data_IF_902979282834
#
_entry.id   IF_902979282834
#
_cell.length_a   1.000
_cell.length_b   1.000
_cell.length_c   1.000
_cell.angle_alpha   90.00
_cell.angle_beta   90.00
_cell.angle_gamma   90.00
#
_symmetry.space_group_name_H-M   'P 1'
#
loop_
_entity.id
_entity.type
_entity.pdbx_description
1 polymer ?
#
# COMPACT_ATOMS: atom_id res chain seq x y z
N UNK A 1 19.68 4.13 -8.80
CA UNK A 1 19.32 2.35 -8.65
C UNK A 1 19.89 1.76 -7.83
N UNK A 2 19.48 2.33 -6.66
CA UNK A 2 20.10 1.22 -5.45
C UNK A 2 20.09 -0.36 -5.36
N UNK A 3 20.84 -1.18 -5.82
CA UNK A 3 21.04 -2.98 -5.96
C UNK A 3 20.35 -3.12 -4.83
N UNK A 4 18.95 -3.93 -4.32
CA UNK A 4 18.15 -4.34 -4.27
C UNK A 4 18.74 -5.77 -3.31
N UNK A 5 19.25 -5.44 -1.82
CA UNK A 5 20.42 -6.29 -1.10
C UNK A 5 19.47 -7.73 -1.34
N UNK A 6 19.86 -8.52 -2.15
CA UNK A 6 19.38 -9.89 -2.15
C UNK A 6 20.77 -10.84 -1.43
N UNK A 7 20.46 -12.04 -0.16
CA UNK A 7 21.10 -12.35 0.07
C UNK A 7 22.40 -13.75 -0.41
N UNK A 8 21.29 -13.89 -1.62
CA UNK A 8 22.30 -14.77 -2.93
C UNK A 8 21.52 -14.63 -3.84
N UNK A 9 22.49 -15.22 -4.78
CA UNK A 9 22.05 -15.09 -6.18
C UNK A 9 20.77 -16.24 -6.52
N UNK A 10 20.76 -16.97 -6.12
CA UNK A 10 19.28 -18.04 -5.68
C UNK A 10 18.16 -17.02 -5.93
N UNK A 11 18.12 -16.40 -4.06
CA UNK A 11 16.96 -15.68 -4.34
C UNK A 11 16.90 -14.64 -5.31
N UNK A 12 17.90 -13.78 -5.93
CA UNK A 12 17.44 -12.99 -7.28
C UNK A 12 17.10 -13.37 -8.18
N UNK A 13 16.98 -14.73 -8.41
CA UNK A 13 16.63 -15.67 -9.53
C UNK A 13 15.41 -15.84 -8.86
N UNK A 14 15.11 -16.59 -8.24
CA UNK A 14 13.51 -16.82 -7.54
C UNK A 14 13.14 -15.69 -7.57
N UNK A 15 13.10 -14.45 -7.09
CA UNK A 15 12.67 -13.13 -7.29
C UNK A 15 12.34 -12.47 -8.51
N UNK A 16 13.24 -12.84 -9.34
CA UNK A 16 13.37 -12.58 -11.03
C UNK A 16 11.99 -13.28 -11.59
N UNK A 17 11.83 -14.88 -11.08
CA UNK A 17 11.00 -15.60 -11.21
C UNK A 17 9.59 -15.33 -10.77
N UNK A 18 9.40 -14.81 -9.56
CA UNK A 18 8.22 -14.34 -9.55
C UNK A 18 7.74 -12.81 -10.19
N UNK A 19 8.31 -12.10 -10.30
CA UNK A 19 7.89 -11.23 -11.18
C UNK A 19 7.46 -11.24 -12.56
N UNK A 20 8.06 -12.47 -13.71
CA UNK A 20 7.52 -12.65 -14.90
C UNK A 20 6.20 -13.87 -14.28
N UNK A 21 6.30 -14.40 -13.51
CA UNK A 21 4.93 -14.71 -13.29
C UNK A 21 3.92 -14.36 -12.79
N UNK A 22 4.23 -12.87 -12.28
CA UNK A 22 3.04 -11.87 -11.74
C UNK A 22 2.54 -11.25 -13.35
N UNK A 23 3.55 -10.63 -14.15
CA UNK A 23 3.34 -10.41 -15.20
C UNK A 23 2.59 -11.02 -16.48
N UNK A 24 2.84 -12.34 -16.10
CA UNK A 24 2.50 -13.43 -16.98
C UNK A 24 0.84 -13.84 -16.52
N UNK A 25 0.61 -13.36 -14.87
CA UNK A 25 -0.69 -13.43 -14.08
C UNK A 25 -2.02 -12.14 -14.67
N UNK A 26 -1.26 -11.37 -15.46
CA UNK A 26 -1.64 -9.94 -15.69
C UNK A 26 -1.36 -9.04 -14.92
N UNK A 27 -1.06 -9.08 -14.35
CA UNK A 27 0.25 -7.33 -13.43
C UNK A 27 1.30 -7.13 -14.52
N UNK A 28 0.81 -6.40 -15.81
CA UNK A 28 1.33 -5.34 -16.99
C UNK A 28 1.74 -4.43 -16.26
N UNK A 29 2.33 -3.36 -16.96
CA UNK A 29 3.19 -2.36 -16.65
C UNK A 29 1.58 -1.40 -16.19
N UNK A 30 2.05 -0.39 -15.21
CA UNK A 30 1.76 0.40 -14.42
C UNK A 30 0.73 -0.43 -13.31
N UNK A 31 0.69 -1.74 -13.07
CA UNK A 31 0.13 -2.23 -11.76
C UNK A 31 1.15 -3.40 -11.06
N UNK A 32 2.28 -3.35 -11.76
CA UNK A 32 3.69 -3.73 -11.00
C UNK A 32 4.93 -2.74 -10.85
N UNK A 33 5.16 -3.16 -9.27
CA UNK A 33 6.56 -2.00 -9.11
C UNK A 33 7.47 -2.50 -8.41
N UNK A 34 8.76 -2.02 -8.22
CA UNK A 34 9.47 -2.78 -7.51
C UNK A 34 10.02 -1.68 -6.35
N UNK A 35 10.60 -2.03 -5.22
CA UNK A 35 10.74 -0.67 -4.39
C UNK A 35 9.66 0.18 -3.72
N UNK A 36 8.42 -0.50 -3.85
CA UNK A 36 7.09 0.20 -3.83
C UNK A 36 7.23 1.19 -1.92
N UNK A 37 7.25 1.96 -2.16
CA UNK A 37 6.79 2.92 -0.59
C UNK A 37 5.66 3.02 -0.48
N UNK A 38 4.89 2.89 0.78
CA UNK A 38 4.07 3.52 1.55
C UNK A 38 3.96 3.36 2.89
N UNK A 39 2.98 3.53 3.24
CA UNK A 39 3.01 4.64 4.88
C UNK A 39 1.94 3.18 5.35
N UNK A 40 2.90 2.13 6.50
CA UNK A 40 2.59 1.87 7.53
C UNK A 40 1.49 2.43 8.70
N UNK A 41 -0.05 2.41 8.48
CA UNK A 41 -0.76 2.99 8.89
C UNK A 41 -1.04 2.29 10.12
N UNK A 42 -0.41 0.86 10.94
CA UNK A 42 -1.26 0.32 11.56
C UNK A 42 0.01 0.17 12.12
N UNK A 43 1.09 0.60 11.87
CA UNK A 43 2.42 1.18 13.50
C UNK A 43 2.10 2.24 13.62
N UNK A 44 2.22 2.95 14.73
CA UNK A 44 2.01 3.77 15.41
C UNK A 44 2.78 5.10 14.81
N UNK A 45 3.85 5.21 14.81
CA UNK A 45 4.63 6.81 13.70
C UNK A 45 4.30 6.66 12.20
N UNK A 46 3.46 6.16 11.91
CA UNK A 46 3.12 5.63 10.41
C UNK A 46 4.35 5.60 9.51
N UNK A 47 5.64 4.83 9.73
CA UNK A 47 6.62 4.85 9.03
C UNK A 47 6.21 4.45 7.98
N UNK A 48 7.25 4.81 7.18
CA UNK A 48 7.34 4.18 5.05
C UNK A 48 7.87 3.41 5.67
N UNK A 49 7.43 2.69 4.89
CA UNK A 49 8.15 1.02 4.17
C UNK A 49 7.97 1.15 2.93
N UNK A 50 9.34 -0.01 2.63
CA UNK A 50 9.35 -0.39 1.20
C UNK A 50 8.66 -1.68 1.41
N UNK A 51 8.55 -2.59 -0.12
CA UNK A 51 7.79 -3.23 -0.74
C UNK A 51 8.87 -4.03 -1.66
N UNK A 52 9.31 -4.81 -1.79
CA UNK A 52 10.58 -4.93 -2.65
C UNK A 52 9.73 -5.53 -4.11
N UNK A 53 8.63 -5.99 -4.27
CA UNK A 53 7.77 -5.85 -5.44
C UNK A 53 6.46 -5.89 -4.80
N UNK A 54 5.28 -4.70 -5.64
CA UNK A 54 4.03 -4.57 -5.47
C UNK A 54 3.30 -4.26 -6.57
N UNK A 55 2.30 -5.43 -6.25
CA UNK A 55 1.48 -6.11 -8.08
C UNK A 55 0.06 -5.47 -7.31
N UNK A 56 -0.66 -4.53 -8.08
CA UNK A 56 -1.95 -4.03 -7.95
C UNK A 56 -2.86 -4.35 -8.84
N UNK A 57 -4.10 -4.44 -8.95
CA UNK A 57 -5.14 -5.04 -9.66
C UNK A 57 -5.81 -3.64 -10.46
N UNK A 58 -5.59 -2.18 -10.34
CA UNK A 58 -5.59 -0.99 -11.00
C UNK A 58 -5.35 -0.30 -10.38
N UNK A 59 -4.90 0.86 -11.67
CA UNK A 59 -4.42 2.07 -10.84
C UNK A 59 -5.79 3.14 -10.27
N UNK A 60 -5.72 3.97 -9.41
CA UNK A 60 -4.31 4.32 -8.70
C UNK A 60 -3.62 3.19 -7.46
N UNK A 61 -2.80 3.00 -7.34
CA UNK A 61 -2.25 1.80 -6.44
C UNK A 61 -2.29 2.73 -4.85
N UNK A 62 -3.47 1.68 -3.97
CA UNK A 62 -3.80 2.14 -2.75
C UNK A 62 -3.82 0.45 -2.03
N UNK A 63 -3.64 0.56 -0.91
CA UNK A 63 -4.11 -0.14 0.25
C UNK A 63 -5.38 -1.48 -0.57
N UNK A 64 -6.69 -0.51 -0.93
CA UNK A 64 -7.41 -1.09 -1.54
C UNK A 64 -7.22 -2.07 -2.66
N UNK A 65 -6.51 -1.55 -3.67
CA UNK A 65 -5.88 -2.14 -5.12
C UNK A 65 -4.71 -3.31 -4.72
N UNK A 66 -4.30 -2.82 -3.74
CA UNK A 66 -2.80 -4.16 -3.42
C UNK A 66 -3.29 -5.96 -3.72
N UNK A 67 -2.54 -5.82 -4.24
CA UNK A 67 -3.25 -7.33 -4.75
C UNK A 67 -2.31 -8.69 -4.14
N UNK A 68 -0.90 -8.48 -4.18
CA UNK A 68 0.09 -9.43 -4.19
C UNK A 68 1.40 -8.36 -3.40
N UNK A 69 2.09 -8.68 -2.80
CA UNK A 69 3.59 -8.73 -2.15
C UNK A 69 4.60 -9.28 -2.21
N UNK A 70 5.75 -9.07 -2.74
CA UNK A 70 6.54 -9.71 -2.44
C UNK A 70 7.65 -9.37 -1.64
N UNK A 71 8.51 -10.00 -0.88
CA UNK A 71 9.20 -9.98 0.14
C UNK A 71 10.25 -10.95 -0.11
N UNK A 72 11.55 -10.38 0.36
CA UNK A 72 12.64 -11.54 0.54
C UNK A 72 13.01 -11.27 2.27
N UNK A 73 13.18 -12.98 2.18
CA UNK A 73 13.59 -13.69 3.28
C UNK A 73 15.02 -13.42 3.94
N UNK A 74 14.93 -13.15 5.04
CA UNK A 74 16.35 -12.50 6.01
C UNK A 74 16.31 -13.14 7.00
N UNK A 75 17.18 -14.05 7.58
CA UNK A 75 17.40 -14.91 8.50
C UNK A 75 17.65 -13.79 10.00
N UNK A 76 17.92 -12.25 9.85
CA UNK A 76 17.90 -11.03 10.91
C UNK A 76 16.35 -10.64 11.15
N UNK A 77 15.52 -10.95 10.47
CA UNK A 77 14.05 -10.76 10.83
C UNK A 77 13.70 -11.37 11.58
N UNK A 78 12.20 -11.26 12.63
CA UNK A 78 11.44 -12.03 12.93
C UNK A 78 10.87 -13.14 12.08
N UNK A 79 10.64 -14.15 13.08
CA UNK A 79 9.94 -15.44 12.28
C UNK A 79 9.02 -15.20 11.31
N UNK A 80 7.66 -13.93 11.23
CA UNK A 80 6.85 -13.52 10.88
C UNK A 80 7.10 -11.98 9.93
N UNK A 81 8.06 -11.99 9.16
CA UNK A 81 8.20 -10.42 8.82
C UNK A 81 6.67 -9.94 8.32
N UNK A 82 5.89 -10.91 7.48
CA UNK A 82 4.73 -10.44 6.68
C UNK A 82 3.74 -9.83 7.54
N UNK A 83 3.68 -9.89 8.45
CA UNK A 83 2.75 -9.28 9.79
C UNK A 83 3.24 -7.85 10.31
N UNK A 84 3.99 -7.33 9.61
CA UNK A 84 4.44 -5.94 10.11
C UNK A 84 4.41 -5.23 8.08
N UNK A 85 4.11 -5.95 7.35
CA UNK A 85 3.69 -5.56 5.62
C UNK A 85 2.32 -5.88 5.76
N UNK A 86 1.77 -6.01 6.50
CA UNK A 86 -0.18 -5.87 6.19
C UNK A 86 -0.87 -4.67 6.14
N UNK A 87 -0.38 -4.16 6.45
CA UNK A 87 -0.44 -2.68 6.17
C UNK A 87 -0.43 -2.15 4.72
N UNK A 88 0.09 -2.90 4.05
CA UNK A 88 0.27 -2.64 2.83
C UNK A 88 -1.07 -3.16 1.94
N UNK A 89 -2.05 -4.00 2.63
CA UNK A 89 -3.30 -4.68 1.81
C UNK A 89 -3.07 -5.52 1.34
N UNK A 90 -2.22 -6.26 0.43
CA UNK A 90 -2.26 -7.06 -0.46
C UNK A 90 -2.42 -8.48 0.39
N UNK A 91 -3.68 -9.16 0.15
CA UNK A 91 -4.48 -10.19 0.97
C UNK A 91 -3.47 -11.72 0.26
N UNK A 92 -2.08 -11.27 -0.62
CA UNK A 92 -1.05 -12.25 -0.69
C UNK A 92 0.19 -12.08 -0.70
N UNK A 93 0.77 -12.85 0.39
CA UNK A 93 2.87 -12.17 0.04
C UNK A 93 2.86 -13.45 -0.12
N UNK A 94 4.09 -13.19 -1.37
CA UNK A 94 5.18 -13.96 -1.56
C UNK A 94 6.55 -13.59 -0.97
N UNK A 95 6.84 -14.37 0.02
CA UNK A 95 8.32 -14.11 0.67
C UNK A 95 9.21 -15.25 0.28
N UNK A 96 10.53 -14.83 -0.65
CA UNK A 96 11.24 -15.07 -1.58
C UNK A 96 12.76 -15.81 -0.61
N UNK A 97 12.56 -17.16 -0.73
CA UNK A 97 14.36 -17.72 -0.22
C UNK A 97 15.22 -18.35 -1.20
N UNK A 98 16.14 -18.74 -0.91
CA UNK A 98 17.09 -19.26 -1.96
C UNK A 98 16.54 -21.12 -2.65
N UNK A 99 15.77 -21.63 -1.79
CA UNK A 99 15.53 -22.98 -2.12
C UNK A 99 13.87 -23.00 -2.30
N UNK A 100 12.88 -22.09 -1.61
CA UNK A 100 11.69 -21.98 -1.32
C UNK A 100 10.84 -20.78 -1.73
N UNK A 101 9.44 -20.72 -2.41
CA UNK A 101 8.88 -19.31 -2.14
C UNK A 101 7.88 -19.83 -0.95
N UNK A 102 7.38 -19.04 -0.32
CA UNK A 102 6.34 -19.22 0.93
C UNK A 102 4.88 -18.39 0.52
N UNK A 103 4.42 -18.62 -0.24
CA UNK A 103 2.48 -18.31 -0.40
C UNK A 103 2.23 -18.14 1.03
N UNK A 104 1.88 -16.78 1.79
CA UNK A 104 1.50 -16.41 2.94
C UNK A 104 0.17 -16.25 2.50
N UNK A 105 -1.28 -16.05 3.32
CA UNK A 105 -2.37 -15.39 3.43
C UNK A 105 -2.41 -14.45 4.18
N UNK A 106 -2.68 -13.33 3.79
CA UNK A 106 -2.15 -12.07 4.98
C UNK A 106 -3.19 -11.76 6.01
N UNK A 107 -3.68 -11.25 6.82
CA UNK A 107 -4.54 -11.72 7.39
C UNK A 107 -4.31 -9.81 8.52
N UNK A 108 -5.50 -9.34 9.12
CA UNK A 108 -5.42 -8.66 10.35
C UNK A 108 -4.92 -8.90 11.42
N UNK A 109 -5.17 -10.00 11.88
CA UNK A 109 -4.74 -10.32 13.03
C UNK A 109 -3.11 -11.19 13.14
N UNK A 110 -3.17 -12.68 12.45
CA UNK A 110 -1.90 -13.08 12.59
C UNK A 110 -1.61 -13.78 10.92
N UNK A 111 -0.72 -13.22 10.49
CA UNK A 111 -0.61 -14.06 8.89
C UNK A 111 0.19 -15.34 8.77
N UNK A 112 -0.35 -16.21 8.22
CA UNK A 112 0.00 -17.99 7.95
C UNK A 112 0.49 -18.27 6.71
N UNK A 113 1.48 -18.92 6.77
CA UNK A 113 2.08 -19.38 5.74
C UNK A 113 0.85 -20.66 4.80
N UNK A 114 0.24 -20.51 3.75
CA UNK A 114 -0.49 -21.24 2.90
C UNK A 114 0.17 -22.31 2.33
N UNK A 115 0.86 -22.29 1.76
CA UNK A 115 2.10 -22.83 0.50
C UNK A 115 3.10 -22.92 0.64
N UNK A 116 4.18 -23.98 0.60
CA UNK A 116 5.32 -23.54 0.27
C UNK A 116 5.53 -23.96 -1.32
N UNK A 117 6.24 -23.54 -2.35
CA UNK A 117 6.89 -23.67 -2.99
C UNK A 117 8.31 -23.86 -3.86
N UNK A 118 8.90 -25.03 -3.96
CA UNK A 118 10.01 -25.13 -4.58
C UNK A 118 10.33 -24.44 -5.53
N UNK A 119 11.53 -24.00 -5.19
CA UNK A 119 12.20 -22.80 -6.85
C UNK A 119 12.51 -23.40 -7.66
N UNK A 120 11.91 -24.82 -8.04
CA UNK A 120 11.98 -25.55 -9.49
C UNK A 120 10.60 -25.08 -10.03
N UNK A 121 9.61 -25.35 -8.89
CA UNK A 121 8.18 -25.09 -8.97
C UNK A 121 7.43 -23.47 -9.14
N UNK A 122 8.27 -22.78 -9.14
CA UNK A 122 7.52 -21.43 -9.06
C UNK A 122 7.24 -21.21 -10.69
N UNK A 123 7.70 -21.03 -11.49
CA UNK A 123 6.35 -21.27 -13.05
C UNK A 123 5.79 -22.11 -12.85
N UNK A 124 5.26 -23.47 -12.82
CA UNK A 124 4.14 -24.18 -12.80
C UNK A 124 3.33 -23.49 -11.65
N UNK A 125 3.48 -23.72 -11.16
CA UNK A 125 2.51 -22.87 -9.46
C UNK A 125 1.68 -21.76 -10.33
N UNK A 126 2.85 -20.43 -11.13
CA UNK A 126 2.13 -19.50 -11.43
C UNK A 126 0.96 -19.71 -12.79
N UNK A 127 1.52 -20.71 -13.64
CA UNK A 127 0.57 -21.24 -14.83
C UNK A 127 -0.40 -21.85 -14.11
N UNK A 128 -0.81 -23.36 -12.86
CA UNK A 128 -1.84 -23.60 -12.61
C UNK A 128 -2.69 -22.56 -11.96
N UNK A 129 -2.07 -21.48 -11.00
CA UNK A 129 -3.18 -20.52 -10.48
C UNK A 129 -3.34 -19.11 -11.08
N UNK A 130 -2.96 -19.03 -12.43
CA UNK A 130 -2.92 -18.20 -12.91
C UNK A 130 -4.54 -17.29 -12.60
N UNK A 131 -5.68 -17.52 -12.89
CA UNK A 131 -6.71 -17.88 -12.92
C UNK A 131 -7.12 -16.81 -11.87
N UNK A 132 -6.73 -17.36 -10.23
CA UNK A 132 -6.94 -17.30 -9.28
C UNK A 132 -5.81 -15.89 -8.34
N UNK A 133 -4.94 -15.70 -9.29
CA UNK A 133 -3.42 -14.84 -8.35
C UNK A 133 -3.78 -13.66 -9.56
N UNK A 134 -4.51 -13.31 -10.80
CA UNK A 134 -5.27 -12.24 -11.57
C UNK A 134 -5.50 -11.34 -10.92
N UNK A 135 -5.32 -10.23 -11.68
CA UNK A 135 -5.77 -8.76 -10.82
C UNK A 135 -7.21 -9.02 -10.29
N UNK A 136 -8.29 -9.04 -11.28
CA UNK A 136 -9.42 -9.14 -11.19
C UNK A 136 -10.01 -10.30 -10.18
N UNK A 137 -9.63 -11.46 -10.25
CA UNK A 137 -9.61 -12.08 -8.76
C UNK A 137 -9.49 -12.17 -7.57
N UNK A 138 -8.44 -11.72 -7.62
CA UNK A 138 -7.80 -10.67 -6.06
C UNK A 138 -8.67 -9.41 -6.09
N UNK A 139 -9.04 -8.87 -6.88
CA UNK A 139 -9.62 -7.49 -6.58
C UNK A 139 -11.28 -7.77 -6.03
N UNK A 140 -11.55 -8.85 -7.04
CA UNK A 140 -13.37 -9.86 -6.33
C UNK A 140 -13.17 -10.16 -5.20
N UNK A 141 -12.25 -10.68 -4.75
CA UNK A 141 -12.03 -11.53 -3.54
C UNK A 141 -12.28 -10.61 -2.18
N UNK A 142 -11.01 -9.34 -2.39
CA UNK A 142 -11.16 -8.53 -1.63
C UNK A 142 -12.59 -7.75 -1.65
N UNK A 143 -13.05 -7.08 -2.32
CA UNK A 143 -14.57 -6.41 -2.55
C UNK A 143 -15.56 -7.55 -2.04
N UNK A 144 -15.81 -8.31 -2.31
CA UNK A 144 -16.30 -9.70 -1.90
C UNK A 144 -16.56 -9.84 -0.09
N UNK A 145 -14.87 -10.03 0.31
CA UNK A 145 -14.76 -10.02 1.54
C UNK A 145 -15.37 -8.93 2.48
N UNK A 146 -14.87 -7.79 1.88
CA UNK A 146 -15.36 -6.28 2.21
C UNK A 146 -16.93 -6.29 2.63
N UNK A 147 -17.13 -7.34 1.96
CA UNK A 147 -19.11 -6.81 1.60
C UNK A 147 -19.86 -7.78 2.16
N UNK A 148 -19.70 -9.38 3.03
CA UNK A 148 -19.72 -10.09 3.42
C UNK A 148 -19.34 -10.30 4.44
N UNK A 149 -19.78 -9.75 5.69
CA UNK A 149 -19.18 -10.41 7.01
C UNK A 149 -19.38 -11.96 7.54
N UNK A 150 -19.88 -12.96 6.61
CA UNK A 150 -20.07 -14.09 6.48
C UNK A 150 -20.18 -15.17 5.31
N UNK A 151 -19.69 -14.82 4.65
CA UNK A 151 -19.28 -15.88 3.53
C UNK A 151 -17.83 -16.02 2.83
N UNK A 152 -17.06 -17.10 3.58
CA UNK A 152 -15.64 -17.50 3.45
C UNK A 152 -15.27 -17.53 2.21
N UNK A 153 -14.38 -16.81 1.64
CA UNK A 153 -13.59 -16.93 0.70
C UNK A 153 -11.96 -17.14 0.61
N UNK A 154 -11.95 -18.68 0.61
CA UNK A 154 -10.61 -20.05 1.35
C UNK A 154 -9.63 -19.07 1.39
N UNK A 155 -9.38 -17.90 0.98
CA UNK A 155 -7.71 -17.80 0.94
C UNK A 155 -7.69 -15.94 1.30
N UNK A 156 -9.02 -15.04 1.38
CA UNK A 156 -8.80 -13.78 2.54
C UNK A 156 -9.61 -13.79 3.13
N UNK A 157 -8.80 -13.07 4.30
CA UNK A 157 -9.09 -12.55 5.50
C UNK A 157 -10.13 -11.58 5.43
N UNK A 158 -11.89 -11.60 6.01
CA UNK A 158 -12.57 -10.36 5.78
C UNK A 158 -11.91 -9.07 6.63
N UNK A 159 -11.38 -9.18 7.80
CA UNK A 159 -10.67 -8.37 8.33
C UNK A 159 -9.72 -6.90 8.05
N UNK A 160 -9.00 -7.86 6.87
CA UNK A 160 -7.65 -6.78 6.96
C UNK A 160 -8.03 -5.36 6.30
N UNK A 161 -8.57 -5.40 5.68
CA UNK A 161 -9.14 -3.73 4.90
C UNK A 161 -9.90 -3.01 5.74
N UNK A 162 -10.90 -3.71 6.46
CA UNK A 162 -11.62 -2.86 7.67
C UNK A 162 -10.87 -2.50 8.52
N UNK A 163 -9.67 -2.99 9.05
CA UNK A 163 -8.72 -2.76 9.81
C UNK A 163 -8.08 -1.48 9.40
N UNK A 164 -7.06 -1.79 8.69
CA UNK A 164 -6.14 -0.52 7.69
C UNK A 164 -7.51 0.64 7.88
N UNK A 165 -8.19 0.36 7.33
CA UNK A 165 -9.71 1.64 7.02
C UNK A 165 -9.92 2.49 8.15
N UNK A 166 -10.07 1.69 9.29
CA UNK A 166 -10.09 2.10 10.56
C UNK A 166 -8.35 3.28 11.53
N UNK A 167 -7.63 2.44 10.94
CA UNK A 167 -6.68 2.96 11.60
C UNK A 167 -6.02 4.71 10.76
N UNK A 168 -6.52 4.43 9.16
CA UNK A 168 -6.55 5.61 8.44
C UNK A 168 -7.34 6.61 8.98
N UNK A 169 -8.57 6.06 9.02
CA UNK A 169 -9.46 7.12 9.36
C UNK A 169 -9.13 7.79 10.77
N UNK A 170 -8.87 6.93 11.81
CA UNK A 170 -8.42 7.90 13.03
C UNK A 170 -7.34 8.78 13.49
N UNK A 171 -5.96 8.23 12.29
CA UNK A 171 -5.11 9.05 12.07
C UNK A 171 -5.41 10.39 11.27
N UNK A 172 -5.80 9.95 10.33
CA UNK A 172 -6.77 11.43 9.46
C UNK A 172 -6.89 12.19 10.16
N UNK A 173 -8.28 11.59 10.80
CA UNK A 173 -9.00 12.75 11.99
C UNK A 173 -8.30 13.46 13.27
N UNK A 174 -7.28 12.71 13.37
CA UNK A 174 -6.28 13.55 14.28
C UNK A 174 -5.69 14.27 13.49
N UNK A 175 -5.28 13.90 12.54
CA UNK A 175 -3.78 15.02 11.72
C UNK A 175 -4.68 16.45 11.46
N UNK A 176 -6.22 16.10 11.04
CA UNK A 176 -6.49 17.07 10.99
C UNK A 176 -7.28 17.87 11.63
N UNK A 177 -7.52 17.18 12.81
CA UNK A 177 -7.97 18.28 13.94
C UNK A 177 -6.61 18.94 14.28
N UNK A 178 -5.26 18.72 14.49
CA UNK A 178 -4.41 19.45 14.72
C UNK A 178 -4.07 20.48 13.57
N UNK A 179 -4.13 20.24 12.67
CA UNK A 179 -3.81 21.41 11.56
C UNK A 179 -4.81 22.29 11.74
N UNK A 180 -5.80 22.13 12.10
CA UNK A 180 -7.15 23.23 12.14
C UNK A 180 -6.80 23.56 13.55
N UNK A 181 -6.56 23.07 14.59
CA UNK A 181 -5.82 23.98 15.65
C UNK A 181 -5.10 24.84 15.70
N UNK A 182 -3.63 24.04 14.78
CA UNK A 182 -2.82 25.28 14.83
C UNK A 182 -2.45 26.39 13.73
N UNK A 183 -3.51 26.19 12.56
CA UNK A 183 -3.99 27.18 11.71
C UNK A 183 -4.72 27.99 12.70
N UNK A 184 -6.13 27.86 13.28
CA UNK A 184 -6.46 28.62 13.82
C UNK A 184 -5.90 29.30 15.27
N UNK A 185 -4.89 28.95 15.57
CA UNK A 185 -4.01 29.42 17.04
C UNK A 185 -3.14 30.48 15.82
N UNK A 186 -2.64 30.24 14.95
CA UNK A 186 -1.77 31.43 13.86
C UNK A 186 -2.35 32.04 13.55
N UNK A 187 -3.65 31.87 13.06
CA UNK A 187 -4.56 33.07 12.61
C UNK A 187 -5.01 34.03 13.53
N UNK A 188 -5.09 33.44 14.63
CA UNK A 188 -5.85 34.24 15.78
C UNK A 188 -4.36 35.61 16.29
N UNK A 189 -3.22 34.92 16.71
CA UNK A 189 -1.99 35.38 16.91
C UNK A 189 -1.55 36.53 16.19
N UNK A 190 -1.41 36.19 14.44
CA UNK A 190 -1.16 37.01 13.51
C UNK A 190 -2.08 38.32 13.35
N UNK A 191 -3.56 38.01 13.47
CA UNK A 191 -4.42 38.92 13.11
C UNK A 191 -5.36 38.86 14.18
N UNK A 192 -4.94 39.16 15.47
CA UNK A 192 -6.01 39.04 16.68
C UNK A 192 -7.53 39.03 16.56
N UNK A 193 -8.02 38.68 15.34
CA UNK A 193 -9.26 37.92 15.80
C UNK A 193 -9.62 36.10 15.61
N UNK A 194 -10.24 35.68 15.96
CA UNK A 194 -10.79 34.41 15.28
C UNK A 194 -11.42 34.20 13.61
N UNK A 195 -10.39 33.34 13.21
CA UNK A 195 -10.79 32.90 12.10
C UNK A 195 -12.18 32.26 11.40
N UNK A 196 -12.89 32.92 10.28
CA UNK A 196 -13.77 31.80 9.86
C UNK A 196 -13.45 30.53 9.93
N UNK A 197 -14.08 29.41 10.33
CA UNK A 197 -13.89 28.30 10.83
C UNK A 197 -14.32 27.55 8.87
N UNK A 198 -15.05 28.45 8.93
CA UNK A 198 -15.63 27.66 7.07
C UNK A 198 -14.94 28.04 5.51
N UNK A 199 -13.85 29.02 6.17
CA UNK A 199 -12.80 29.48 5.34
C UNK A 199 -11.94 28.47 5.53
N UNK A 200 -10.96 28.66 6.67
CA UNK A 200 -9.87 28.10 7.52
C UNK A 200 -9.93 26.20 7.11
N UNK A 201 -11.44 25.74 6.92
CA UNK A 201 -11.43 24.37 6.67
C UNK A 201 -11.67 24.17 5.31
N UNK A 202 -12.30 25.18 4.60
CA UNK A 202 -11.82 25.05 2.75
C UNK A 202 -10.02 25.25 2.79
N UNK A 203 -9.68 25.85 2.87
CA UNK A 203 -8.26 26.92 2.95
C UNK A 203 -7.71 25.13 3.44
N UNK A 204 -7.62 24.46 4.52
CA UNK A 204 -6.68 23.02 4.89
C UNK A 204 -7.33 21.87 3.92
N UNK A 205 -8.44 22.17 3.33
CA UNK A 205 -9.06 20.43 2.71
C UNK A 205 -8.42 21.28 1.14
N UNK A 206 -8.29 22.14 0.57
CA UNK A 206 -7.91 22.38 -0.76
C UNK A 206 -6.37 22.21 -0.73
N UNK A 207 -5.57 22.69 0.40
CA UNK A 207 -4.12 22.19 0.19
C UNK A 207 -3.83 20.95 0.42
N UNK A 208 -4.58 19.98 1.16
CA UNK A 208 -4.49 18.81 1.29
C UNK A 208 -4.78 18.12 0.08
N UNK A 209 -5.76 18.49 -0.47
CA UNK A 209 -6.52 18.14 -2.01
C UNK A 209 -5.43 17.96 -2.84
N UNK A 210 -4.46 19.03 -2.99
CA UNK A 210 -3.32 19.74 -4.06
C UNK A 210 -2.81 18.77 -3.17
N UNK A 211 -1.71 18.38 -2.38
CA UNK A 211 -0.89 17.53 -1.75
C UNK A 211 -1.42 15.62 -2.34
N UNK A 212 -2.63 15.73 -2.18
CA UNK A 212 -3.16 14.24 -2.47
C UNK A 212 -2.77 13.89 -4.14
N UNK A 213 -3.27 14.88 -4.50
CA UNK A 213 -3.09 15.30 -6.16
C UNK A 213 -1.53 15.35 -6.87
N UNK A 214 -0.85 16.03 -6.13
CA UNK A 214 1.35 15.90 -6.39
C UNK A 214 1.33 14.52 -5.44
N UNK A 215 1.20 13.98 -4.76
CA UNK A 215 1.53 12.92 -4.46
C UNK A 215 1.07 11.52 -5.61
N UNK A 216 -0.06 11.36 -5.99
CA UNK A 216 -0.75 10.56 -6.85
C UNK A 216 0.07 10.66 -8.31
N UNK A 217 0.82 12.31 -8.39
CA UNK A 217 1.58 12.57 -9.65
C UNK A 217 0.58 12.67 -11.34
N UNK A 218 -0.85 13.44 -10.69
CA UNK A 218 -2.30 13.70 -11.22
C UNK A 218 -1.52 14.87 -12.46
N UNK A 219 -1.68 14.87 -13.66
CA UNK A 219 -1.26 15.80 -14.56
C UNK A 219 -1.88 16.88 -14.10
N UNK A 220 -1.17 18.47 -14.07
CA UNK A 220 -1.11 19.73 -13.71
C UNK A 220 -0.90 19.74 -12.66
N UNK A 221 -1.00 18.67 -11.51
CA UNK A 221 -0.01 18.95 -10.18
C UNK A 221 1.33 18.52 -10.07
N UNK A 222 1.80 17.62 -11.01
CA UNK A 222 2.92 17.14 -11.05
C UNK A 222 4.22 17.81 -10.76
N UNK A 223 3.81 19.24 -11.07
CA UNK A 223 4.92 20.19 -11.32
C UNK A 223 5.11 20.92 -9.89
N UNK A 224 4.09 20.77 -8.85
CA UNK A 224 4.00 21.62 -7.57
C UNK A 224 5.27 20.78 -6.78
N UNK A 225 6.10 21.41 -6.83
CA UNK A 225 7.63 20.72 -5.54
C UNK A 225 7.77 21.77 -4.40
N UNK A 226 6.82 22.72 -4.17
CA UNK A 226 7.00 23.17 -3.21
C UNK A 226 5.75 23.90 -2.64
N UNK A 227 5.26 23.60 -1.42
CA UNK A 227 4.08 24.29 -0.82
C UNK A 227 4.17 26.07 -0.20
N UNK A 228 5.41 26.25 -0.68
CA UNK A 228 5.24 27.94 -0.21
C UNK A 228 4.81 29.16 -1.08
N UNK A 229 4.25 28.59 -2.12
CA UNK A 229 3.36 29.31 -3.19
C UNK A 229 2.07 28.85 -3.20
N UNK A 230 1.45 29.17 -2.42
CA UNK A 230 -0.06 28.52 -1.96
C UNK A 230 -1.02 29.61 -2.80
N UNK A 231 -0.70 30.29 -3.39
CA UNK A 231 -1.31 31.40 -4.50
C UNK A 231 -1.80 30.07 -5.36
N UNK A 232 -0.11 29.77 -6.05
CA UNK A 232 -0.40 28.85 -6.97
C UNK A 232 -1.13 27.76 -7.12
N UNK A 233 -1.17 27.08 -5.80
CA UNK A 233 -1.28 25.85 -5.24
C UNK A 233 -3.21 26.48 -5.16
N UNK A 234 -3.34 27.37 -4.52
CA UNK A 234 -5.18 27.27 -4.43
C UNK A 234 -5.75 27.55 -5.62
N UNK A 235 -4.84 28.33 -6.61
CA UNK A 235 -5.59 28.62 -8.29
C UNK A 235 -5.68 27.20 -9.04
N UNK A 236 -4.94 26.09 -9.15
CA UNK A 236 -5.20 25.12 -9.50
C UNK A 236 -5.82 24.03 -8.83
N UNK A 237 -6.39 23.95 -7.69
CA UNK A 237 -7.76 23.18 -6.75
C UNK A 237 -8.66 23.92 -7.14
N UNK A 238 -8.67 25.01 -7.06
CA UNK A 238 -10.12 26.28 -7.34
C UNK A 238 -10.54 25.99 -9.10
#
# INVERSE_FOLDING_TARGET
>A
MDDMDFKSNAQRNNYRCILTGLESAGYGQGLLFQDYPYTDFLALDSPTRVVPAAAFGRTPPSFDTACISVLLADERQPSNIIDSYRAFGAPVAFEVDDAVVRQWRVSAASSSVWKVIPASGIRSAFAQNAKDWSPDSILRAKNISAKLQSRQLDFVDIGLLPAIEEHVREKLDALLKDVLTTATRTHERETGRKPNVRELFRLVFRLLAAKVLCDRRVNGFRSIKSFEDVDNVLARVG
#
